data_IF_245778790472
#
_entry.id   IF_245778790472
#
_cell.length_a   1.000
_cell.length_b   1.000
_cell.length_c   1.000
_cell.angle_alpha   90.00
_cell.angle_beta   90.00
_cell.angle_gamma   90.00
#
_symmetry.space_group_name_H-M   'P 1'
#
loop_
_entity.id
_entity.type
_entity.pdbx_description
1 polymer ?
#
# COMPACT_ATOMS: atom_id res chain seq x y z
N UNK A 1 -36.17 11.60 0.33
CA UNK A 1 -34.71 12.16 -0.29
C UNK A 1 -33.80 10.91 -0.15
N UNK A 2 -33.33 10.46 -1.24
CA UNK A 2 -32.18 9.57 -1.18
C UNK A 2 -31.06 9.26 -0.59
N UNK A 3 -30.75 9.79 0.87
CA UNK A 3 -30.11 9.80 1.49
C UNK A 3 -29.33 8.45 1.96
N UNK A 4 -30.33 7.71 2.23
CA UNK A 4 -29.44 6.26 2.76
C UNK A 4 -29.26 5.32 1.80
N UNK A 5 -29.84 5.15 0.59
CA UNK A 5 -29.51 4.72 -0.39
C UNK A 5 -28.22 5.14 -1.15
N UNK A 6 -28.07 6.09 -0.83
CA UNK A 6 -26.23 6.98 -1.19
C UNK A 6 -25.53 6.53 0.11
N UNK A 7 -25.43 6.37 0.96
CA UNK A 7 -24.96 5.66 2.03
C UNK A 7 -24.63 4.45 1.66
N UNK A 8 -25.26 3.55 1.54
CA UNK A 8 -25.43 2.16 1.90
C UNK A 8 -24.59 1.84 0.18
N UNK A 9 -24.56 2.82 -0.70
CA UNK A 9 -23.73 2.56 -2.09
C UNK A 9 -22.30 2.73 -1.44
N UNK A 10 -22.02 3.89 -1.11
CA UNK A 10 -20.68 4.32 -0.26
C UNK A 10 -19.91 3.63 0.44
N UNK A 11 -20.83 2.70 1.54
CA UNK A 11 -20.46 1.66 1.99
C UNK A 11 -20.03 0.22 1.65
N UNK A 12 -20.87 -0.38 0.75
CA UNK A 12 -20.37 -1.10 0.07
C UNK A 12 -19.37 -0.46 -1.26
N UNK A 13 -19.46 0.32 -1.60
CA UNK A 13 -18.05 0.90 -2.69
C UNK A 13 -16.73 0.56 -1.78
N UNK A 14 -16.83 1.07 -0.63
CA UNK A 14 -15.57 1.15 0.13
C UNK A 14 -15.16 -0.23 0.39
N UNK A 15 -16.04 -1.17 1.18
CA UNK A 15 -15.63 -2.46 1.40
C UNK A 15 -15.35 -3.33 0.38
N UNK A 16 -15.80 -3.07 -0.98
CA UNK A 16 -14.82 -3.66 -2.08
C UNK A 16 -13.84 -3.17 -2.69
N UNK A 17 -13.31 -1.56 -2.13
CA UNK A 17 -11.89 -1.06 -2.36
C UNK A 17 -11.14 -1.85 -1.54
N UNK A 18 -11.74 -2.03 -0.34
CA UNK A 18 -10.93 -2.83 1.41
C UNK A 18 -10.60 -4.23 0.73
N UNK A 19 -11.18 -4.61 0.02
CA UNK A 19 -11.29 -6.43 -0.32
C UNK A 19 -9.99 -6.39 -1.53
N UNK A 20 -10.13 -5.25 -2.68
CA UNK A 20 -9.22 -5.36 -3.29
C UNK A 20 -7.93 -5.01 -3.01
N UNK A 21 -7.97 -3.68 -1.79
CA UNK A 21 -6.31 -3.17 -1.49
C UNK A 21 -5.72 -4.21 -1.07
N UNK A 22 -6.36 -5.16 -0.34
CA UNK A 22 -5.74 -6.61 0.37
C UNK A 22 -5.35 -7.46 -0.60
N UNK A 23 -6.00 -7.99 -1.54
CA UNK A 23 -5.80 -8.55 -2.73
C UNK A 23 -4.29 -8.43 -3.37
N UNK A 24 -4.20 -7.43 -3.55
CA UNK A 24 -3.17 -6.37 -3.88
C UNK A 24 -1.81 -6.65 -3.34
N UNK A 25 -2.00 -6.08 -1.68
CA UNK A 25 -1.24 -5.86 -0.61
C UNK A 25 -0.71 -7.51 -0.77
N UNK A 26 -1.35 -8.66 -1.01
CA UNK A 26 -1.31 -10.16 -0.22
C UNK A 26 0.03 -10.48 -1.61
N UNK A 27 -0.65 -10.19 -3.10
CA UNK A 27 0.01 -10.41 -3.94
C UNK A 27 1.24 -9.82 -4.21
N UNK A 28 1.81 -9.02 -3.18
CA UNK A 28 3.32 -8.15 -3.57
C UNK A 28 4.02 -8.73 -2.60
N UNK A 29 3.28 -9.94 -1.46
CA UNK A 29 4.63 -10.66 -0.56
C UNK A 29 5.51 -11.68 -1.25
N UNK A 30 6.96 -10.92 -1.07
CA UNK A 30 7.85 -11.95 -1.35
C UNK A 30 8.58 -11.81 -2.91
N UNK A 31 7.36 -10.28 -3.25
CA UNK A 31 7.99 -9.72 -4.40
C UNK A 31 9.15 -8.95 -4.19
N UNK A 32 10.19 -9.12 -5.68
CA UNK A 32 11.30 -8.05 -5.28
C UNK A 32 10.87 -6.60 -6.06
N UNK A 33 10.78 -5.62 -5.28
CA UNK A 33 10.72 -3.96 -6.09
C UNK A 33 11.80 -3.14 -6.30
N UNK A 34 11.46 -1.79 -7.08
CA UNK A 34 12.32 -1.14 -7.08
C UNK A 34 11.70 0.04 -5.98
N UNK A 35 12.29 0.44 -5.48
CA UNK A 35 11.69 1.88 -4.23
C UNK A 35 12.05 2.65 -4.36
N UNK A 36 11.46 4.06 -4.34
CA UNK A 36 11.96 5.35 -4.25
C UNK A 36 11.67 5.73 -2.71
N UNK A 37 12.45 5.88 -1.99
CA UNK A 37 11.99 6.37 -0.32
C UNK A 37 11.74 8.25 -0.71
N UNK A 38 10.47 8.15 -0.41
CA UNK A 38 10.08 9.68 -0.14
C UNK A 38 9.95 10.55 1.53
N UNK A 39 10.37 9.59 1.98
CA UNK A 39 11.02 10.18 3.84
C UNK A 39 11.90 8.75 4.14
N UNK A 40 12.02 9.20 5.56
CA UNK A 40 13.04 8.11 6.22
C UNK A 40 12.59 6.46 6.75
N UNK A 41 11.01 6.83 6.76
CA UNK A 41 10.74 5.07 6.75
C UNK A 41 9.42 5.45 5.61
N UNK A 42 9.24 6.14 4.78
CA UNK A 42 8.12 6.17 3.38
C UNK A 42 8.74 5.54 2.54
N UNK A 43 8.44 4.90 1.49
CA UNK A 43 9.02 5.14 0.18
C UNK A 43 7.60 4.29 -0.74
N UNK A 44 7.63 4.26 -1.89
CA UNK A 44 6.61 3.75 -2.91
C UNK A 44 7.44 2.88 -4.39
N UNK A 45 6.85 1.53 -4.48
CA UNK A 45 7.05 0.67 -5.61
C UNK A 45 7.23 2.04 -7.22
N UNK A 46 7.33 0.96 -8.11
CA UNK A 46 7.33 1.23 -9.32
C UNK A 46 5.85 2.02 -9.51
N UNK A 47 4.95 1.10 -9.01
CA UNK A 47 3.70 1.13 -9.15
C UNK A 47 2.68 2.01 -8.02
N UNK A 48 3.55 2.72 -7.31
CA UNK A 48 3.26 3.93 -6.04
C UNK A 48 2.63 3.36 -5.11
N UNK A 49 2.54 2.10 -4.92
CA UNK A 49 2.29 1.25 -4.20
C UNK A 49 2.96 1.82 -2.22
N UNK A 50 2.43 2.11 -1.63
CA UNK A 50 2.91 2.44 -0.14
C UNK A 50 3.97 1.65 0.77
N UNK A 51 5.35 2.06 0.71
CA UNK A 51 6.05 0.87 1.75
C UNK A 51 6.44 1.49 2.94
N UNK A 52 6.53 0.69 3.78
CA UNK A 52 7.02 1.53 5.48
C UNK A 52 8.50 0.52 5.56
N UNK A 53 9.26 1.15 5.76
CA UNK A 53 10.79 0.58 6.71
C UNK A 53 10.27 0.63 8.02
N UNK A 54 10.89 -0.16 8.51
CA UNK A 54 11.66 -0.65 9.90
C UNK A 54 12.70 0.51 10.34
N UNK A 55 13.52 0.90 10.08
CA UNK A 55 14.80 1.35 9.84
C UNK A 55 14.58 2.87 8.81
N UNK A 56 14.95 4.15 9.22
CA UNK A 56 15.27 5.00 8.84
C UNK A 56 16.14 5.20 7.08
N UNK A 57 15.72 5.15 6.10
CA UNK A 57 16.63 5.20 4.91
C UNK A 57 17.10 6.45 4.20
N UNK A 58 18.20 6.82 3.30
CA UNK A 58 18.80 7.89 2.74
C UNK A 58 17.52 7.98 1.89
N UNK A 59 16.66 9.59 2.00
CA UNK A 59 15.76 10.02 1.17
C UNK A 59 16.23 10.30 -0.38
N UNK A 60 15.07 9.81 -1.36
CA UNK A 60 15.38 9.82 -2.38
C UNK A 60 16.27 8.89 -3.58
N UNK A 61 16.36 7.65 -2.49
CA UNK A 61 17.47 6.65 -3.31
C UNK A 61 16.54 5.60 -3.65
N UNK A 62 17.03 4.91 -4.80
CA UNK A 62 16.06 4.00 -5.20
C UNK A 62 16.53 2.66 -4.86
N UNK A 63 16.10 2.28 -4.24
CA UNK A 63 16.43 0.55 -3.70
C UNK A 63 15.60 -0.32 -4.06
N UNK A 64 16.34 -1.71 -4.00
CA UNK A 64 15.91 -2.84 -4.66
C UNK A 64 15.46 -3.63 -3.27
N UNK A 65 14.55 -4.14 -3.28
CA UNK A 65 13.72 -4.36 -1.88
C UNK A 65 12.84 -5.66 -2.05
N UNK A 66 12.24 -6.53 -1.13
CA UNK A 66 11.72 -8.04 -1.18
C UNK A 66 11.25 -7.60 -0.31
N UNK A 67 9.32 -7.83 -0.62
CA UNK A 67 8.52 -7.01 -0.17
C UNK A 67 8.23 -8.32 1.23
N UNK A 68 7.98 -8.31 2.46
CA UNK A 68 7.90 -9.12 3.84
C UNK A 68 6.71 -9.44 4.10
N UNK A 69 5.52 -8.08 3.79
CA UNK A 69 4.20 -8.60 3.73
C UNK A 69 3.97 -7.30 3.79
N UNK A 70 2.82 -6.73 4.72
CA UNK A 70 1.84 -5.40 4.61
C UNK A 70 1.18 -5.76 6.12
N UNK A 71 1.04 -3.90 6.41
CA UNK A 71 -0.14 -3.76 7.53
C UNK A 71 -1.11 -3.84 7.12
N UNK A 72 -2.01 -4.22 6.29
CA UNK A 72 -3.24 -3.66 5.81
C UNK A 72 -3.48 -2.54 5.08
N UNK A 73 -2.45 -1.34 5.13
CA UNK A 73 -2.49 -0.57 3.60
C UNK A 73 -1.00 -0.06 2.81
N UNK A 74 0.04 -0.26 3.77
CA UNK A 74 1.23 -0.16 3.35
C UNK A 74 2.21 -1.58 3.35
N UNK A 75 3.11 -2.17 1.92
CA UNK A 75 3.72 -2.83 2.03
C UNK A 75 4.99 -2.75 2.91
N UNK A 76 5.90 -3.63 3.75
CA UNK A 76 6.54 -3.91 4.68
C UNK A 76 8.02 -4.78 4.27
N UNK A 77 8.96 -4.30 4.23
CA UNK A 77 10.24 -4.39 3.91
C UNK A 77 11.16 -5.21 4.51
#
# INVERSE_FOLDING_TARGET
>A
VAGPAIRDRAARLRAAGDAALRLHLEAQRGVLHRILTEGPRLGRTEQFTEVRFAEDQPEGALMALRVAGHDGQRLTV
#
